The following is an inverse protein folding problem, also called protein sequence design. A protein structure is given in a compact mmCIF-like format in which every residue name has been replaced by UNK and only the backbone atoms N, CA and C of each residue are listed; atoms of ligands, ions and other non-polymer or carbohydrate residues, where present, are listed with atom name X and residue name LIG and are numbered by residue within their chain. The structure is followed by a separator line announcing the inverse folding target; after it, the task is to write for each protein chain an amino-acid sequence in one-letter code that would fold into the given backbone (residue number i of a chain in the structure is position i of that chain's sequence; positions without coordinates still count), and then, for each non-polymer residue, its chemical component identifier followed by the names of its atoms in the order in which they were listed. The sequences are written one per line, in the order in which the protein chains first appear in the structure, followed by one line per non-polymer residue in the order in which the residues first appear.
data_IF_838132063121
#
_entry.id   IF_838132063121
#
_cell.length_a   1.000
_cell.length_b   1.000
_cell.length_c   1.000
_cell.angle_alpha   90.00
_cell.angle_beta   90.00
_cell.angle_gamma   90.00
#
_symmetry.space_group_name_H-M   'P 1'
#
loop_
_entity.id
_entity.type
_entity.pdbx_description
1 polymer ?
#
# COMPACT_ATOMS: atom_id res chain seq x y z
N UNK A 1 6.57 -48.90 -26.28
CA UNK A 1 6.99 -47.76 -25.74
C UNK A 1 5.71 -46.86 -26.24
N UNK A 2 5.38 -46.67 -24.60
CA UNK A 2 3.98 -46.33 -24.77
C UNK A 2 4.28 -44.70 -23.97
N UNK A 3 4.55 -43.55 -24.78
CA UNK A 3 4.60 -41.99 -23.83
C UNK A 3 3.31 -41.70 -22.69
N UNK A 4 3.55 -41.66 -21.79
CA UNK A 4 2.47 -41.01 -20.97
C UNK A 4 2.71 -39.30 -20.94
N UNK A 5 1.48 -38.99 -21.72
CA UNK A 5 1.01 -37.13 -22.00
C UNK A 5 1.02 -37.33 -20.11
N UNK A 6 1.61 -36.47 -19.51
CA UNK A 6 2.16 -35.30 -18.61
C UNK A 6 0.86 -34.02 -18.80
N UNK A 7 -0.15 -34.42 -18.25
CA UNK A 7 -1.20 -32.98 -18.21
C UNK A 7 -0.53 -32.20 -17.16
N UNK A 8 0.17 -31.44 -17.71
CA UNK A 8 0.87 -30.19 -16.70
C UNK A 8 -0.69 -29.18 -16.63
N UNK A 9 -1.34 -29.26 -15.08
CA UNK A 9 -2.53 -28.72 -14.50
C UNK A 9 -1.75 -27.50 -14.56
N UNK A 10 -1.96 -26.27 -15.23
CA UNK A 10 -2.41 -25.31 -15.21
C UNK A 10 -3.12 -24.72 -14.08
N UNK A 11 -3.13 -24.26 -12.74
CA UNK A 11 -3.96 -23.56 -11.71
C UNK A 11 -4.35 -22.32 -12.66
N UNK A 12 -5.33 -22.58 -13.42
CA UNK A 12 -6.22 -21.30 -13.63
C UNK A 12 -7.28 -20.68 -12.31
N UNK A 13 -6.62 -19.89 -11.57
CA UNK A 13 -7.02 -18.97 -10.98
C UNK A 13 -8.48 -18.15 -11.42
N UNK A 14 -9.50 -19.29 -11.18
CA UNK A 14 -10.59 -18.11 -11.48
C UNK A 14 -10.61 -17.07 -10.71
N UNK A 15 -10.51 -15.73 -11.52
CA UNK A 15 -10.77 -14.49 -10.71
C UNK A 15 -12.27 -13.84 -10.71
N UNK A 16 -12.30 -14.05 -9.60
CA UNK A 16 -14.03 -13.15 -9.47
C UNK A 16 -13.91 -12.31 -8.38
N UNK A 17 -13.27 -10.71 -8.57
CA UNK A 17 -12.71 -9.66 -7.77
C UNK A 17 -13.99 -9.77 -6.39
N UNK A 18 -13.14 -10.38 -5.44
CA UNK A 18 -13.73 -9.94 -3.89
C UNK A 18 -12.45 -10.15 -2.98
N UNK A 19 -11.71 -9.35 -2.48
CA UNK A 19 -10.46 -9.15 -1.80
C UNK A 19 -10.46 -10.21 -1.22
N UNK A 20 -9.02 -10.91 -1.20
CA UNK A 20 -8.72 -12.29 -0.48
C UNK A 20 -8.25 -11.72 0.59
N UNK A 21 -9.04 -12.54 1.95
CA UNK A 21 -8.74 -12.54 3.63
C UNK A 21 -7.22 -12.97 3.78
N UNK A 22 -6.17 -12.56 4.20
CA UNK A 22 -4.70 -13.86 3.92
C UNK A 22 -5.23 -14.07 5.60
N UNK A 23 -4.12 -14.85 5.88
CA UNK A 23 -3.68 -15.56 7.16
C UNK A 23 -3.27 -14.14 8.40
N UNK A 24 -3.04 -12.59 7.66
CA UNK A 24 -2.93 -11.89 8.96
C UNK A 24 -3.84 -11.90 8.97
N UNK A 25 -5.54 -11.63 8.64
CA UNK A 25 -6.44 -11.72 8.90
C UNK A 25 -6.65 -10.40 7.71
N UNK A 26 -6.08 -9.41 7.49
CA UNK A 26 -6.21 -8.51 6.52
C UNK A 26 -6.41 -8.55 5.15
N UNK A 27 -7.21 -7.72 4.67
CA UNK A 27 -7.58 -7.78 2.94
C UNK A 27 -6.73 -7.32 2.43
N UNK A 28 -6.07 -8.20 1.23
CA UNK A 28 -5.23 -8.23 0.23
C UNK A 28 -6.28 -7.78 -1.48
N UNK A 29 -5.98 -6.11 -2.00
CA UNK A 29 -6.47 -6.41 -3.65
C UNK A 29 -5.09 -6.12 -4.19
N UNK A 30 -5.43 -6.06 -5.77
CA UNK A 30 -4.05 -5.60 -6.78
C UNK A 30 -4.49 -4.18 -6.76
N UNK A 31 -3.02 -3.43 -6.98
CA UNK A 31 -2.95 -1.99 -6.99
C UNK A 31 -3.50 -1.58 -8.27
N UNK A 32 -3.73 -2.35 -9.58
CA UNK A 32 -4.13 -2.04 -11.02
C UNK A 32 -6.22 -2.22 -10.53
N UNK A 33 -6.49 -3.12 -9.52
CA UNK A 33 -7.61 -2.82 -9.41
C UNK A 33 -8.12 -1.84 -8.67
N UNK A 34 -7.13 -0.93 -7.89
CA UNK A 34 -7.68 0.00 -7.03
C UNK A 34 -7.78 0.89 -7.64
N UNK A 35 -6.53 1.62 -8.70
CA UNK A 35 -6.61 2.97 -9.36
C UNK A 35 -7.26 2.75 -10.31
N UNK A 36 -7.77 1.85 -10.68
CA UNK A 36 -8.96 1.84 -11.54
C UNK A 36 -10.46 1.85 -11.56
N UNK A 37 -10.72 2.74 -10.57
CA UNK A 37 -11.62 2.74 -9.71
C UNK A 37 -13.06 2.49 -10.66
N UNK A 38 -12.71 3.44 -11.37
CA UNK A 38 -14.47 3.95 -12.63
C UNK A 38 -14.46 2.06 -12.35
N UNK A 39 -13.98 1.61 -13.65
CA UNK A 39 -13.75 0.29 -13.92
C UNK A 39 -14.09 -0.81 -13.02
N UNK A 40 -13.80 -0.65 -11.79
CA UNK A 40 -13.11 -1.34 -10.72
C UNK A 40 -14.01 -1.01 -9.16
N UNK A 41 -15.39 -0.37 -8.99
CA UNK A 41 -16.07 -0.21 -8.04
C UNK A 41 -16.23 -1.17 -6.98
N UNK A 42 -16.00 -2.32 -7.12
CA UNK A 42 -16.43 -3.05 -6.40
C UNK A 42 -15.08 -3.54 -5.57
N UNK A 43 -13.83 -3.20 -6.00
CA UNK A 43 -12.84 -3.43 -5.13
C UNK A 43 -12.09 -2.14 -4.30
N UNK A 44 -12.37 -1.29 -5.08
CA UNK A 44 -12.28 0.00 -3.97
C UNK A 44 -13.45 0.11 -2.74
N UNK A 45 -14.69 -0.15 -3.25
CA UNK A 45 -15.46 -0.29 -2.19
C UNK A 45 -15.38 -1.29 -1.01
N UNK A 46 -14.29 -2.83 -1.44
CA UNK A 46 -14.19 -3.66 -0.28
C UNK A 46 -12.49 -3.12 0.30
N UNK A 47 -11.76 -2.38 -0.21
CA UNK A 47 -10.82 -1.71 0.35
C UNK A 47 -11.24 -0.55 1.52
N UNK A 48 -12.51 0.52 1.28
CA UNK A 48 -12.86 1.46 2.12
C UNK A 48 -13.33 0.15 3.17
N UNK A 49 -14.12 -0.29 3.12
CA UNK A 49 -15.11 -1.63 3.96
C UNK A 49 -13.87 -2.37 4.78
N UNK A 50 -12.83 -2.47 4.31
CA UNK A 50 -11.57 -3.31 5.17
C UNK A 50 -11.36 -2.10 5.83
N UNK A 51 -11.14 -0.89 5.46
CA UNK A 51 -9.89 0.25 6.18
C UNK A 51 -11.21 0.07 7.24
N UNK A 52 -12.67 0.29 7.15
CA UNK A 52 -13.68 1.31 8.57
C UNK A 52 -13.49 -0.06 9.49
N UNK A 53 -13.51 -1.40 8.80
CA UNK A 53 -13.85 -2.44 10.04
C UNK A 53 -12.71 -3.15 10.61
N UNK A 54 -11.46 -3.25 10.16
CA UNK A 54 -10.59 -3.38 10.52
C UNK A 54 -9.52 -2.57 10.69
N UNK A 55 -9.46 -1.51 10.16
CA UNK A 55 -8.53 -0.13 10.76
C UNK A 55 -7.29 -0.44 9.46
N UNK A 56 -7.34 -1.03 8.68
CA UNK A 56 -6.24 -1.12 7.53
C UNK A 56 -6.24 -1.89 6.73
N UNK A 57 -5.77 -1.81 5.42
CA UNK A 57 -5.76 -3.29 3.89
C UNK A 57 -4.64 -3.32 3.30
N UNK A 58 -4.29 -4.46 2.51
CA UNK A 58 -2.96 -4.71 2.05
C UNK A 58 -3.00 -4.20 0.56
N UNK A 59 -2.43 -3.28 -0.22
CA UNK A 59 -2.44 -3.22 -1.71
C UNK A 59 -0.71 -3.81 -2.15
N UNK A 60 -1.31 -4.77 -2.87
CA UNK A 60 -0.47 -5.51 -3.70
C UNK A 60 0.10 -5.20 -5.25
N UNK A 61 1.59 -5.74 -5.86
CA UNK A 61 1.65 -5.44 -7.15
C UNK A 61 1.85 -3.83 -7.32
N UNK A 62 2.16 -3.30 -6.43
CA UNK A 62 2.21 -1.61 -6.63
C UNK A 62 3.60 -1.37 -7.31
N UNK A 63 3.60 -0.53 -8.50
CA UNK A 63 4.95 -0.64 -9.37
C UNK A 63 5.84 0.44 -8.04
N UNK A 64 6.84 0.55 -7.71
CA UNK A 64 8.12 1.77 -7.04
C UNK A 64 8.27 2.88 -7.52
N UNK A 65 7.24 3.43 -8.13
CA UNK A 65 7.00 4.71 -8.41
C UNK A 65 7.00 5.73 -7.58
N UNK A 66 8.09 6.49 -6.92
CA UNK A 66 8.02 7.24 -6.04
C UNK A 66 8.27 8.58 -6.12
N UNK A 67 7.86 9.38 -7.22
CA UNK A 67 7.58 10.81 -7.17
C UNK A 67 6.67 11.31 -8.11
N UNK A 68 6.00 12.31 -7.88
CA UNK A 68 5.02 13.11 -8.57
C UNK A 68 4.00 12.84 -8.39
N UNK A 69 2.76 13.33 -9.43
CA UNK A 69 1.24 12.53 -9.50
C UNK A 69 1.54 11.33 -9.66
N UNK A 70 2.36 10.79 -10.34
CA UNK A 70 1.94 9.27 -10.66
C UNK A 70 3.12 8.24 -9.89
N UNK A 71 3.19 8.41 -8.97
CA UNK A 71 3.69 8.04 -7.53
C UNK A 71 2.71 7.22 -7.60
N UNK A 72 2.91 5.83 -7.12
CA UNK A 72 1.75 4.59 -7.08
C UNK A 72 0.70 5.08 -5.87
N UNK A 73 1.62 5.19 -4.36
CA UNK A 73 0.81 6.15 -3.17
C UNK A 73 0.42 6.78 -3.70
N UNK A 74 0.56 8.21 -4.94
CA UNK A 74 -0.33 9.14 -5.29
C UNK A 74 -1.73 9.00 -6.02
N UNK A 75 -1.33 7.36 -6.45
CA UNK A 75 -2.31 7.26 -7.35
C UNK A 75 -3.91 6.47 -6.63
N UNK A 76 -3.06 5.91 -5.15
CA UNK A 76 -4.10 5.50 -4.47
C UNK A 76 -4.73 6.28 -3.47
N UNK A 77 -4.30 7.92 -3.12
CA UNK A 77 -4.72 8.76 -2.49
C UNK A 77 -5.81 9.22 -3.21
N UNK A 78 -5.48 9.54 -4.50
CA UNK A 78 -6.44 10.22 -5.80
C UNK A 78 -7.72 8.98 -5.87
N UNK A 79 -7.70 7.90 -6.09
CA UNK A 79 -8.61 6.87 -6.20
C UNK A 79 -9.70 6.83 -5.11
N UNK A 80 -8.70 6.92 -3.49
CA UNK A 80 -9.61 6.90 -2.34
C UNK A 80 -10.49 8.11 -1.82
N UNK A 81 -10.21 9.72 -1.99
CA UNK A 81 -10.00 10.78 -1.60
C UNK A 81 -10.45 11.98 -2.86
N UNK A 82 -10.05 11.55 -3.99
CA UNK A 82 -10.34 12.38 -5.04
C UNK A 82 -9.36 13.40 -5.20
N UNK A 83 -8.55 13.23 -4.02
CA UNK A 83 -6.96 14.50 -3.97
C UNK A 83 -6.39 13.94 -2.96
N UNK A 84 -5.02 14.58 -2.53
CA UNK A 84 -4.09 14.43 -2.16
C UNK A 84 -4.08 15.68 -0.83
N UNK A 85 -4.60 15.46 0.28
CA UNK A 85 -4.30 16.81 1.29
C UNK A 85 -3.03 16.81 1.99
N UNK A 86 -2.31 18.29 2.38
CA UNK A 86 -0.94 18.46 3.12
C UNK A 86 0.02 19.14 2.04
N UNK A 87 0.04 19.90 1.25
CA UNK A 87 0.53 21.03 0.46
C UNK A 87 1.48 21.71 1.18
N UNK A 88 1.67 21.57 2.53
CA UNK A 88 2.38 23.39 3.34
C UNK A 88 3.29 22.95 3.82
N UNK A 89 3.92 21.67 4.88
CA UNK A 89 5.12 21.28 5.19
C UNK A 89 5.68 19.98 4.74
N UNK A 90 5.14 18.46 3.93
CA UNK A 90 5.76 17.82 3.82
C UNK A 90 5.68 17.66 2.00
N UNK A 91 5.16 18.22 1.20
CA UNK A 91 4.32 17.88 -0.10
C UNK A 91 3.54 17.26 0.07
N UNK A 92 2.75 16.99 -1.15
CA UNK A 92 1.34 15.86 -1.09
C UNK A 92 1.85 14.02 -1.02
N UNK A 93 3.50 14.22 -1.15
CA UNK A 93 3.98 12.76 -0.58
C UNK A 93 5.33 13.00 -0.51
N UNK A 94 6.19 12.02 0.67
CA UNK A 94 7.31 12.14 1.07
C UNK A 94 7.78 10.92 0.76
N UNK A 95 9.19 10.76 1.13
CA UNK A 95 10.02 9.59 1.25
C UNK A 95 10.56 9.59 2.31
N UNK A 96 10.55 7.99 3.04
CA UNK A 96 10.74 7.28 4.24
C UNK A 96 12.16 6.88 3.64
N UNK A 97 13.48 7.62 4.53
CA UNK A 97 14.80 6.60 3.97
C UNK A 97 15.62 7.32 5.14
N UNK A 98 16.76 6.59 5.51
CA UNK A 98 17.20 6.98 7.09
C UNK A 98 18.48 7.86 5.98
N UNK A 99 18.81 8.49 7.05
CA UNK A 99 20.23 9.62 6.30
C UNK A 99 20.67 10.61 7.58
N UNK A 100 21.90 10.32 7.31
CA UNK A 100 22.84 10.80 8.52
C UNK A 100 22.60 12.16 9.13
N UNK A 101 21.35 12.91 8.64
CA UNK A 101 21.42 13.94 9.28
C UNK A 101 20.00 14.36 9.19
N UNK A 102 18.76 13.20 10.23
CA UNK A 102 17.61 13.27 10.54
C UNK A 102 17.51 14.38 11.05
N UNK A 103 16.18 15.08 10.37
CA UNK A 103 15.19 16.01 11.22
C UNK A 103 14.18 15.22 11.66
N UNK A 104 13.93 14.10 11.60
CA UNK A 104 12.65 13.17 11.81
C UNK A 104 12.81 11.61 12.26
N UNK A 105 12.39 11.26 13.47
CA UNK A 105 13.14 9.76 13.81
C UNK A 105 12.65 8.90 13.14
N UNK A 106 11.41 8.70 11.70
CA UNK A 106 11.15 8.44 11.52
C UNK A 106 12.14 8.09 9.86
N UNK A 107 13.39 9.30 9.65
CA UNK A 107 14.42 9.01 8.58
C UNK A 107 15.80 8.61 9.96
N UNK A 108 15.39 7.57 10.74
CA UNK A 108 16.76 6.87 10.87
C UNK A 108 16.23 5.36 10.72
N UNK A 109 17.65 4.86 11.72
CA UNK A 109 17.06 3.12 11.63
C UNK A 109 17.13 2.89 13.55
N UNK A 110 16.07 3.81 14.12
CA UNK A 110 16.16 3.86 15.16
C UNK A 110 14.50 3.08 15.32
N UNK A 111 14.14 2.24 16.02
CA UNK A 111 13.01 1.60 16.17
C UNK A 111 11.43 2.58 16.35
N UNK A 112 11.10 2.23 15.68
CA UNK A 112 9.36 3.46 15.71
C UNK A 112 8.73 2.53 16.43
N UNK A 113 8.30 3.48 17.98
CA UNK A 113 7.45 2.18 18.94
C UNK A 113 5.98 2.35 17.98
N UNK A 114 4.96 1.91 18.19
CA UNK A 114 3.50 2.13 17.96
C UNK A 114 3.34 3.48 18.08
N UNK A 115 2.39 4.55 17.42
CA UNK A 115 2.34 6.21 17.01
C UNK A 115 1.12 6.34 16.18
N UNK A 116 0.71 7.65 16.41
CA UNK A 116 -0.12 8.26 15.23
C UNK A 116 0.90 9.36 14.73
N UNK A 117 0.67 9.27 13.29
CA UNK A 117 1.41 10.31 12.73
C UNK A 117 0.50 11.99 12.90
N UNK A 118 1.48 13.09 12.97
CA UNK A 118 1.09 14.51 13.10
C UNK A 118 0.23 14.33 14.10
N UNK A 119 0.10 13.86 15.42
CA UNK A 119 -0.80 13.82 16.25
C UNK A 119 -0.56 15.50 16.90
N UNK A 120 0.33 16.24 16.53
CA UNK A 120 0.40 17.98 17.06
C UNK A 120 -0.35 18.86 16.51
N UNK A 121 -1.22 18.57 15.50
CA UNK A 121 -2.69 18.90 14.66
C UNK A 121 -3.76 18.98 15.31
N UNK A 122 -4.30 20.06 15.08
CA UNK A 122 -5.76 19.87 15.56
C UNK A 122 -6.96 19.00 15.23
N UNK A 123 -6.36 19.05 13.10
CA UNK A 123 -6.72 17.72 12.25
C UNK A 123 -5.91 16.83 11.96
N UNK A 124 -6.11 15.88 12.55
CA UNK A 124 -5.14 14.60 12.45
C UNK A 124 -5.33 14.37 11.12
N UNK A 125 -4.31 13.83 10.12
CA UNK A 125 -5.01 13.07 8.93
C UNK A 125 -5.86 11.99 9.35
N UNK A 126 -6.53 11.54 8.60
CA UNK A 126 -7.90 10.67 8.90
C UNK A 126 -6.91 9.01 8.64
N UNK A 127 -6.34 9.25 7.31
CA UNK A 127 -5.26 7.86 6.58
C UNK A 127 -4.02 7.71 6.11
N UNK A 128 -3.60 6.85 6.42
CA UNK A 128 -2.12 7.07 6.18
C UNK A 128 -1.70 5.80 5.25
N UNK A 129 -0.70 5.94 4.07
CA UNK A 129 -1.05 5.44 2.52
C UNK A 129 0.54 5.40 2.81
N UNK A 130 1.34 4.05 3.29
CA UNK A 130 2.66 3.60 3.04
C UNK A 130 2.97 2.81 2.02
N UNK A 131 4.01 3.01 1.52
CA UNK A 131 4.09 2.18 -0.25
C UNK A 131 5.79 1.92 0.24
N UNK A 132 5.96 1.01 0.22
CA UNK A 132 7.26 -0.53 0.44
C UNK A 132 7.94 -0.10 -1.40
N UNK A 133 8.42 0.71 -1.50
CA UNK A 133 8.94 1.03 -2.71
C UNK A 133 10.28 0.27 -2.78
N UNK A 134 11.35 0.08 -1.63
CA UNK A 134 12.29 -0.56 -1.99
C UNK A 134 13.16 -1.31 -0.59
N UNK A 135 12.95 -2.60 -0.03
CA UNK A 135 13.76 -3.24 0.70
C UNK A 135 15.17 -4.30 -0.13
N UNK A 136 16.00 -3.92 0.57
CA UNK A 136 17.03 -4.39 -0.04
C UNK A 136 17.28 -5.96 0.43
N UNK A 137 17.64 -7.09 -0.10
CA UNK A 137 17.80 -8.19 0.52
C UNK A 137 18.58 -8.40 1.88
N UNK A 138 19.80 -7.56 1.96
CA UNK A 138 20.91 -7.69 3.11
C UNK A 138 20.74 -6.53 4.54
N UNK A 139 19.27 -5.55 4.24
CA UNK A 139 18.49 -5.32 5.02
C UNK A 139 18.02 -6.13 6.37
N UNK A 140 18.64 -6.14 7.38
CA UNK A 140 18.18 -6.52 8.55
C UNK A 140 17.26 -5.97 9.44
N UNK A 141 15.98 -6.63 9.75
CA UNK A 141 15.25 -5.79 10.67
C UNK A 141 14.06 -5.19 9.78
N UNK A 142 13.38 -4.13 9.63
CA UNK A 142 12.44 -3.19 9.27
C UNK A 142 10.69 -4.02 9.33
N UNK A 143 10.63 -5.16 10.26
CA UNK A 143 9.26 -5.53 10.56
C UNK A 143 8.23 -4.26 11.39
#
# INVERSE_FOLDING_TARGET
RRMRTEVTATNSLQRNGVGMKTKSGLVELDFENVVNAEENVNDLYVLMKAIFSHGAAIIRNCPPILEGPSASVAKVGVALAGSLSHGQLYGDIFNVRSTSNAINIAYTSIPLRPHQDLAYYESMPGLQLLHCAAMHPNIVGGE
#
